data_IF_387486662377
#
_entry.id   IF_387486662377
#
_cell.length_a   1.000
_cell.length_b   1.000
_cell.length_c   1.000
_cell.angle_alpha   90.00
_cell.angle_beta   90.00
_cell.angle_gamma   90.00
#
_symmetry.space_group_name_H-M   'P 1'
#
loop_
_entity.id
_entity.type
_entity.pdbx_description
1 polymer ?
#
# COMPACT_ATOMS: atom_id res chain seq x y z
N UNK A 1 0.08 26.51 -0.53
CA UNK A 1 0.53 24.72 0.19
C UNK A 1 0.34 23.33 -0.81
N UNK A 2 0.92 22.36 -1.11
CA UNK A 2 0.47 21.75 -1.98
C UNK A 2 0.10 20.13 -1.04
N UNK A 3 -1.01 19.79 -2.13
CA UNK A 3 -2.02 18.72 -1.40
C UNK A 3 -0.69 16.86 -1.43
N UNK A 4 -0.76 16.28 -0.30
CA UNK A 4 0.03 15.11 -0.34
C UNK A 4 -1.29 13.79 -0.64
N UNK A 5 -0.44 13.12 -1.68
CA UNK A 5 -1.28 11.83 -2.08
C UNK A 5 -1.04 10.72 -1.27
N UNK A 6 -2.02 10.62 0.04
CA UNK A 6 -1.68 8.24 0.25
C UNK A 6 -1.97 7.60 -0.30
N UNK A 7 -1.31 6.81 -0.49
CA UNK A 7 -1.55 5.47 -1.40
C UNK A 7 -1.49 3.82 -0.42
N UNK A 8 -2.17 3.76 0.04
CA UNK A 8 -2.55 2.20 0.81
C UNK A 8 -2.60 1.31 0.09
N UNK A 9 -1.10 0.41 0.26
CA UNK A 9 -0.24 -0.50 -0.56
C UNK A 9 0.08 -1.25 0.23
N UNK A 10 -0.31 -1.46 1.40
CA UNK A 10 0.09 -2.63 2.73
C UNK A 10 -0.74 -4.14 2.44
N UNK A 11 -2.12 -3.69 1.93
CA UNK A 11 -2.72 -4.96 1.53
C UNK A 11 -1.99 -6.11 0.25
N UNK A 12 -1.93 -7.36 1.12
CA UNK A 12 -1.80 -8.57 0.38
C UNK A 12 -3.03 -9.08 -1.09
N UNK A 13 -2.11 -9.00 -2.26
CA UNK A 13 -3.24 -9.71 -3.36
C UNK A 13 -3.65 -10.96 -2.65
N UNK A 14 -3.75 -11.37 -2.14
CA UNK A 14 -3.89 -13.35 -2.11
C UNK A 14 -4.62 -13.58 -2.30
N UNK A 15 -6.17 -13.08 -3.20
CA UNK A 15 -6.71 -13.53 -4.36
C UNK A 15 -6.41 -13.77 -5.28
N UNK A 16 -4.98 -13.34 -6.02
CA UNK A 16 -4.66 -13.90 -7.02
C UNK A 16 -2.95 -13.83 -7.35
N UNK A 17 -2.65 -14.16 -5.89
CA UNK A 17 -1.40 -14.73 -6.08
C UNK A 17 -0.03 -14.13 -6.04
N UNK A 18 0.14 -12.69 -5.45
CA UNK A 18 1.32 -12.25 -5.40
C UNK A 18 0.91 -10.33 -5.07
N UNK A 19 2.06 -9.63 -5.28
CA UNK A 19 2.49 -8.15 -5.55
C UNK A 19 1.52 -7.59 -6.18
N UNK A 20 -0.19 -7.36 -6.21
CA UNK A 20 -0.44 -7.21 -7.67
C UNK A 20 -0.51 -5.50 -7.89
N UNK A 21 0.07 -4.64 -7.12
CA UNK A 21 0.61 -3.27 -7.48
C UNK A 21 1.39 -3.32 -8.54
N UNK A 22 2.61 -4.19 -8.93
CA UNK A 22 3.56 -3.61 -9.45
C UNK A 22 3.09 -4.28 -10.79
N UNK A 23 2.09 -5.14 -10.84
CA UNK A 23 1.45 -5.57 -12.26
C UNK A 23 1.59 -4.70 -12.98
N UNK A 24 1.80 -4.72 -14.67
CA UNK A 24 1.37 -4.09 -15.45
C UNK A 24 -0.15 -4.08 -15.66
N UNK A 25 -0.47 -3.15 -16.03
CA UNK A 25 -2.31 -3.53 -16.42
C UNK A 25 -2.23 -2.52 -17.68
N UNK A 26 -0.84 -1.23 -18.71
CA UNK A 26 -1.63 -0.57 -19.20
C UNK A 26 -0.28 -0.37 -20.18
N UNK A 27 -0.46 0.19 -21.30
CA UNK A 27 0.41 0.23 -22.51
C UNK A 27 1.88 0.67 -21.82
N UNK A 28 2.86 0.09 -22.23
CA UNK A 28 4.43 -0.31 -21.99
C UNK A 28 5.02 -0.31 -20.92
N UNK A 29 3.96 -1.06 -20.10
CA UNK A 29 4.50 -1.96 -18.70
C UNK A 29 3.96 -0.62 -17.48
N UNK A 30 2.75 0.17 -17.84
CA UNK A 30 2.50 0.80 -17.09
C UNK A 30 1.58 0.65 -15.81
N UNK A 31 1.68 0.64 -14.31
CA UNK A 31 1.04 0.24 -13.44
C UNK A 31 -0.32 0.69 -13.00
N UNK A 32 -0.85 0.66 -12.03
CA UNK A 32 -2.02 1.47 -11.50
C UNK A 32 -1.78 2.83 -11.31
N UNK A 33 -0.66 2.41 -10.07
CA UNK A 33 0.23 3.11 -9.35
C UNK A 33 0.57 4.51 -9.99
N UNK A 34 1.27 3.72 -10.97
CA UNK A 34 1.87 5.04 -12.04
C UNK A 34 0.81 5.86 -13.09
N UNK A 35 -0.42 5.70 -13.38
CA UNK A 35 -1.47 6.39 -13.27
C UNK A 35 -1.80 7.31 -12.17
N UNK A 36 -2.09 6.70 -10.87
CA UNK A 36 -2.69 7.24 -9.91
C UNK A 36 -1.58 8.50 -9.39
N UNK A 37 -0.68 8.65 -9.71
CA UNK A 37 0.51 9.51 -9.26
C UNK A 37 0.75 10.55 -10.60
N UNK A 38 0.82 10.31 -11.99
CA UNK A 38 0.36 11.00 -12.74
C UNK A 38 -0.99 12.04 -12.75
N UNK A 39 -2.00 11.24 -12.52
CA UNK A 39 -3.09 12.22 -11.94
C UNK A 39 -2.88 13.15 -11.14
N UNK A 40 -2.69 12.57 -9.73
CA UNK A 40 -1.96 13.37 -8.54
C UNK A 40 -1.41 15.03 -9.33
N UNK A 41 0.10 14.60 -9.49
CA UNK A 41 1.01 15.65 -10.21
C UNK A 41 -0.05 16.54 -10.98
N UNK A 42 -0.75 16.10 -12.05
CA UNK A 42 -1.51 17.32 -12.54
C UNK A 42 -2.39 17.59 -11.98
N UNK A 43 -3.02 17.02 -11.15
CA UNK A 43 -4.27 17.98 -10.06
C UNK A 43 -3.30 19.06 -8.98
N UNK A 44 -2.05 19.03 -8.96
CA UNK A 44 -1.42 20.04 -8.12
C UNK A 44 -0.80 18.99 -7.01
N UNK A 45 -0.95 17.89 -6.83
CA UNK A 45 -0.27 17.30 -5.14
C UNK A 45 1.14 17.30 -5.73
N UNK A 46 1.92 17.98 -4.44
CA UNK A 46 3.39 18.34 -4.26
C UNK A 46 4.16 16.64 -3.80
N UNK A 47 3.52 15.70 -3.16
CA UNK A 47 4.42 14.81 -2.36
C UNK A 47 3.56 13.62 -2.41
N UNK A 48 3.96 12.47 -2.39
CA UNK A 48 3.21 10.70 -2.37
C UNK A 48 3.90 10.06 -0.90
N UNK A 49 2.71 9.83 -0.54
CA UNK A 49 3.16 8.90 0.74
C UNK A 49 2.74 7.65 0.30
N UNK A 50 3.34 6.38 0.37
CA UNK A 50 3.62 5.23 0.24
C UNK A 50 3.06 4.36 1.08
N UNK A 51 2.05 3.90 2.43
CA UNK A 51 2.15 2.93 3.30
C UNK A 51 1.96 1.85 2.53
N UNK A 52 2.70 1.12 2.62
CA UNK A 52 3.04 -0.55 2.47
C UNK A 52 3.87 -1.42 3.52
N UNK A 53 3.89 -2.52 3.54
CA UNK A 53 4.37 -3.31 4.29
C UNK A 53 5.93 -3.53 4.32
N UNK A 54 6.84 -3.33 5.26
CA UNK A 54 8.08 -3.49 5.26
C UNK A 54 8.36 -4.86 4.34
N UNK A 55 7.98 -5.73 4.31
CA UNK A 55 8.50 -7.08 3.18
C UNK A 55 8.69 -6.63 2.27
N UNK A 56 7.58 -5.87 1.68
CA UNK A 56 7.64 -5.90 -0.14
C UNK A 56 8.14 -4.60 -0.19
N UNK A 57 9.53 -3.83 0.67
CA UNK A 57 9.96 -2.32 0.48
C UNK A 57 11.10 -2.72 -0.77
N UNK A 58 11.85 -3.51 -0.31
CA UNK A 58 12.98 -4.03 -1.61
C UNK A 58 12.51 -4.09 -2.87
N UNK A 59 11.36 -4.78 -3.57
CA UNK A 59 10.37 -5.20 -4.61
C UNK A 59 9.90 -3.66 -4.57
N UNK A 60 9.31 -3.32 -4.24
CA UNK A 60 8.57 -1.76 -4.32
C UNK A 60 9.71 -0.42 -4.88
N UNK A 61 10.60 -0.11 -4.62
CA UNK A 61 12.00 0.26 -4.51
C UNK A 61 12.39 -0.37 -5.88
N UNK A 62 12.37 -1.47 -5.66
CA UNK A 62 13.50 -1.75 -7.58
C UNK A 62 12.27 -1.89 -8.58
N UNK A 63 11.07 -1.61 -8.72
CA UNK A 63 10.22 -1.16 -9.65
C UNK A 63 10.05 -0.12 -10.09
N UNK A 64 9.85 1.28 -8.23
CA UNK A 64 9.75 2.35 -8.37
C UNK A 64 10.55 3.28 -8.48
N UNK A 65 11.71 3.12 -7.93
CA UNK A 65 13.01 3.65 -7.33
C UNK A 65 13.14 4.99 -8.97
N UNK A 66 13.28 4.39 -10.09
CA UNK A 66 13.52 5.23 -11.40
C UNK A 66 12.08 6.15 -11.95
N UNK A 67 11.27 5.55 -11.91
CA UNK A 67 9.92 6.25 -11.93
C UNK A 67 9.43 7.30 -11.51
N UNK A 68 9.64 7.61 -9.91
CA UNK A 68 9.55 8.33 -8.84
C UNK A 68 10.85 8.98 -8.49
N UNK A 69 11.76 8.98 -9.40
CA UNK A 69 13.47 9.51 -8.56
C UNK A 69 13.07 11.16 -8.50
N UNK A 70 12.37 12.15 -9.30
CA UNK A 70 12.04 13.18 -9.50
C UNK A 70 10.74 13.67 -8.63
N UNK A 71 10.35 12.88 -7.48
CA UNK A 71 8.98 13.27 -7.14
C UNK A 71 9.15 13.00 -5.59
N UNK A 72 8.62 13.91 -4.43
CA UNK A 72 8.60 13.53 -3.35
C UNK A 72 7.86 12.77 -2.72
N UNK A 73 8.74 11.51 -2.82
CA UNK A 73 8.37 10.02 -2.36
C UNK A 73 8.41 9.36 -0.87
N UNK A 74 7.74 9.32 -0.12
CA UNK A 74 7.74 9.04 1.20
C UNK A 74 7.35 7.58 1.42
N UNK A 75 7.91 6.55 2.30
CA UNK A 75 7.69 4.92 2.37
C UNK A 75 7.00 5.11 3.87
N UNK A 76 6.04 4.87 4.35
CA UNK A 76 5.12 4.08 5.39
C UNK A 76 5.32 3.16 5.82
N UNK A 77 5.17 2.47 6.96
CA UNK A 77 5.37 1.03 7.05
C UNK A 77 3.78 0.82 7.78
N UNK A 78 3.00 -0.66 7.44
CA UNK A 78 1.97 -1.10 8.17
C UNK A 78 2.42 -1.76 9.31
N UNK A 79 2.80 -1.61 10.20
CA UNK A 79 3.31 -3.01 11.24
C UNK A 79 1.96 -4.05 11.84
N UNK A 80 1.78 -5.20 11.77
CA UNK A 80 0.39 -5.97 11.72
C UNK A 80 -0.05 -6.46 13.33
N UNK A 81 0.42 -5.66 14.32
CA UNK A 81 -0.04 -5.51 15.23
C UNK A 81 -1.43 -5.72 16.29
N UNK A 82 -2.30 -5.23 15.08
CA UNK A 82 -3.67 -5.66 15.67
C UNK A 82 -4.21 -6.44 15.53
N UNK A 83 -3.94 -7.48 15.44
CA UNK A 83 -4.71 -8.76 15.16
C UNK A 83 -4.53 -9.71 16.47
N UNK A 84 -3.79 -9.44 17.30
CA UNK A 84 -3.60 -9.97 18.70
C UNK A 84 -4.39 -9.86 19.84
N UNK A 85 -4.83 -8.50 19.81
CA UNK A 85 -5.75 -7.81 20.91
C UNK A 85 -7.74 -8.63 20.31
N UNK A 86 -8.02 -8.10 19.59
CA UNK A 86 -9.28 -8.45 18.78
C UNK A 86 -9.33 -9.98 18.83
N UNK A 87 -9.01 -11.05 18.54
CA UNK A 87 -8.90 -12.31 18.48
C UNK A 87 -9.23 -12.85 19.54
N UNK A 88 -8.08 -12.44 21.01
CA UNK A 88 -8.18 -12.47 22.23
C UNK A 88 -9.51 -12.20 23.17
N UNK A 89 -10.62 -11.45 22.29
CA UNK A 89 -11.68 -10.80 23.23
C UNK A 89 -12.84 -11.68 22.49
N UNK A 90 -12.71 -11.93 20.83
CA UNK A 90 -13.82 -12.72 20.47
C UNK A 90 -13.70 -13.95 21.23
N UNK A 91 -12.72 -14.87 21.10
CA UNK A 91 -12.79 -16.25 22.12
C UNK A 91 -13.51 -15.91 23.57
N UNK A 92 -13.08 -14.75 24.20
CA UNK A 92 -13.39 -14.83 25.83
C UNK A 92 -14.94 -14.41 25.54
N UNK A 93 -15.57 -13.50 24.73
CA UNK A 93 -17.01 -13.69 24.37
C UNK A 93 -17.82 -14.86 23.58
N UNK A 94 -17.46 -15.92 23.57
CA UNK A 94 -17.82 -17.15 23.06
C UNK A 94 -17.57 -18.46 23.92
N UNK A 95 -16.68 -17.86 24.84
CA UNK A 95 -16.38 -18.98 25.93
C UNK A 95 -17.91 -18.65 27.04
N UNK A 96 -18.29 -17.54 27.26
CA UNK A 96 -19.56 -17.35 27.97
C UNK A 96 -20.70 -17.40 27.47
N UNK A 97 -21.00 -17.38 26.29
CA UNK A 97 -21.86 -18.11 25.94
C UNK A 97 -22.28 -19.82 25.96
N UNK A 98 -22.34 -20.65 26.99
CA UNK A 98 -22.33 -21.92 26.46
C UNK A 98 -24.07 -22.04 25.73
N UNK A 99 -23.70 -22.29 24.45
CA UNK A 99 -24.75 -23.33 23.74
C UNK A 99 -24.67 -24.48 24.44
#
# INVERSE_FOLDING_TARGET
>A
MKPTLLILAAGMGSRYGGLKQIDSVGVNGATILDYSVYDALRAGFGKVVLLIRKSIEADFKAVFADRFKNLPVEYVFQENEMSKRFFLQCDRFFQHLKL
#
